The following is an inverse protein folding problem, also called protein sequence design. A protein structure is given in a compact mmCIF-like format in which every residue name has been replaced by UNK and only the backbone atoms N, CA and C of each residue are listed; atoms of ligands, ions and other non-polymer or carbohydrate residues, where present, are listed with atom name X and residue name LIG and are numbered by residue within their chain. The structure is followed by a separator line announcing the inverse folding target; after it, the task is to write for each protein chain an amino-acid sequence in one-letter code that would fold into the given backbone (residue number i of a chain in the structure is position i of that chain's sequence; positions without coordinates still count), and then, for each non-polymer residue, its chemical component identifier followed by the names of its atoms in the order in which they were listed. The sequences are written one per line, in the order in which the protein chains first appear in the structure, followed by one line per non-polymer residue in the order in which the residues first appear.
data_IF_131550194127
#
_entry.id   IF_131550194127
#
_cell.length_a   1.000
_cell.length_b   1.000
_cell.length_c   1.000
_cell.angle_alpha   90.00
_cell.angle_beta   90.00
_cell.angle_gamma   90.00
#
_symmetry.space_group_name_H-M   'P 1'
#
loop_
_entity.id
_entity.type
_entity.pdbx_description
1 polymer ?
#
# COMPACT_ATOMS: atom_id res chain seq x y z
N UNK A 1 3.65 34.41 19.24
CA UNK A 1 3.13 34.94 20.21
C UNK A 1 1.26 34.34 20.34
N UNK A 2 1.81 33.53 21.14
CA UNK A 2 -0.01 33.02 21.84
C UNK A 2 -1.23 32.81 21.08
N UNK A 3 -2.06 31.62 21.34
CA UNK A 3 -2.09 31.00 22.55
C UNK A 3 -2.47 29.77 22.74
N UNK A 4 -2.16 28.92 23.96
CA UNK A 4 -2.59 28.37 24.58
C UNK A 4 -4.30 27.68 24.86
N UNK A 5 -4.25 26.62 24.32
CA UNK A 5 -5.64 26.26 24.90
C UNK A 5 -5.84 24.75 26.05
N UNK A 6 -5.89 25.28 27.02
CA UNK A 6 -5.94 24.27 27.92
C UNK A 6 -7.34 24.98 28.26
N UNK A 7 -8.33 23.99 28.64
CA UNK A 7 -9.62 23.49 29.37
C UNK A 7 -10.10 21.93 28.93
N UNK A 8 -11.00 21.74 30.21
CA UNK A 8 -11.33 22.31 31.31
C UNK A 8 -11.91 20.43 31.85
N UNK A 9 -11.76 19.60 33.00
CA UNK A 9 -12.68 18.49 33.52
C UNK A 9 -13.46 19.33 34.52
N UNK A 10 -14.57 19.57 33.79
CA UNK A 10 -16.29 19.31 34.79
C UNK A 10 -17.45 18.79 34.43
N UNK A 11 -17.52 18.00 35.32
CA UNK A 11 -18.71 17.25 34.87
C UNK A 11 -20.12 17.77 35.58
N UNK A 12 -21.04 17.01 35.99
CA UNK A 12 -22.73 17.02 35.70
C UNK A 12 -23.54 17.13 34.43
N UNK A 13 -24.67 16.13 34.05
CA UNK A 13 -25.66 16.00 34.65
C UNK A 13 -26.85 16.50 34.68
N UNK A 14 -28.05 16.01 33.98
CA UNK A 14 -29.25 15.99 34.27
C UNK A 14 -30.04 17.42 33.12
N UNK A 15 -30.61 16.82 32.02
CA UNK A 15 -32.22 17.78 32.30
C UNK A 15 -32.62 17.39 30.46
N UNK A 16 -33.75 16.81 30.24
CA UNK A 16 -34.45 16.37 29.22
C UNK A 16 -34.95 18.27 28.61
N UNK A 17 -35.90 17.43 27.32
CA UNK A 17 -36.88 18.33 26.83
C UNK A 17 -36.46 19.22 25.91
N UNK A 18 -36.54 19.35 24.41
CA UNK A 18 -38.07 19.45 23.87
C UNK A 18 -37.41 19.47 22.34
N UNK A 19 -38.10 18.38 21.14
CA UNK A 19 -38.72 19.04 20.20
C UNK A 19 -39.73 20.42 20.03
N UNK A 20 -38.90 21.27 18.87
CA UNK A 20 -40.09 21.61 17.43
C UNK A 20 -39.02 23.16 17.55
N UNK A 21 -39.47 22.85 16.04
CA UNK A 21 -39.05 24.43 15.21
C UNK A 21 -38.36 24.53 14.04
N UNK A 22 -39.46 24.35 13.50
CA UNK A 22 -39.23 24.73 11.87
C UNK A 22 -39.42 25.98 11.53
N UNK A 23 -37.88 26.35 10.82
CA UNK A 23 -38.50 27.76 10.17
C UNK A 23 -38.32 28.12 9.09
N UNK A 24 -39.08 28.78 8.06
CA UNK A 24 -38.99 28.47 6.34
C UNK A 24 -38.12 29.77 5.58
N UNK A 25 -38.03 29.67 4.59
CA UNK A 25 -37.86 30.69 3.65
C UNK A 25 -36.48 31.71 3.35
N UNK A 26 -36.30 31.70 2.21
CA UNK A 26 -35.53 32.93 1.95
C UNK A 26 -34.49 32.67 0.43
N UNK A 27 -35.82 33.09 -0.54
CA UNK A 27 -35.45 33.54 -2.13
C UNK A 27 -33.93 34.04 -1.92
N UNK A 28 -32.94 34.18 -2.64
CA UNK A 28 -32.10 34.95 -3.12
C UNK A 28 -31.56 34.79 -4.53
N UNK A 29 -32.26 35.12 -5.39
CA UNK A 29 -32.19 35.06 -7.35
C UNK A 29 -31.49 36.24 -7.18
N UNK A 30 -29.56 36.33 -7.92
CA UNK A 30 -28.76 37.41 -8.10
C UNK A 30 -27.96 36.70 -9.17
N UNK A 31 -28.20 36.98 -10.48
CA UNK A 31 -27.35 35.93 -11.61
C UNK A 31 -26.05 36.96 -11.65
N UNK A 32 -24.56 36.51 -12.29
CA UNK A 32 -23.83 37.05 -13.14
C UNK A 32 -23.76 36.01 -14.37
N UNK A 33 -23.41 36.92 -15.32
CA UNK A 33 -23.26 36.43 -16.71
C UNK A 33 -21.43 36.59 -16.89
N UNK A 34 -20.96 35.22 -17.91
CA UNK A 34 -19.39 35.67 -18.00
C UNK A 34 -18.80 34.72 -18.67
N UNK A 35 -18.59 34.38 -19.88
CA UNK A 35 -17.52 34.12 -20.34
C UNK A 35 -17.15 32.19 -21.10
N UNK A 36 -17.88 31.81 -21.95
CA UNK A 36 -17.66 30.94 -22.95
C UNK A 36 -15.62 30.90 -23.10
N UNK A 37 -15.30 29.70 -22.90
CA UNK A 37 -14.33 29.71 -22.74
C UNK A 37 -14.27 27.35 -23.13
N UNK A 38 -13.82 27.00 -24.53
CA UNK A 38 -14.12 25.97 -25.17
C UNK A 38 -13.70 24.57 -24.63
N UNK A 39 -14.51 23.80 -25.28
CA UNK A 39 -15.04 22.25 -24.61
C UNK A 39 -14.07 21.57 -25.34
N UNK A 40 -12.90 21.18 -24.21
CA UNK A 40 -12.02 20.06 -24.25
C UNK A 40 -12.52 19.22 -24.18
N UNK A 41 -12.39 18.28 -25.02
CA UNK A 41 -13.22 16.50 -25.09
C UNK A 41 -12.77 15.77 -24.12
N UNK A 42 -13.58 15.37 -23.50
CA UNK A 42 -13.92 14.52 -21.93
C UNK A 42 -13.49 13.38 -22.64
N UNK A 43 -12.38 13.03 -22.37
CA UNK A 43 -12.09 11.23 -22.50
C UNK A 43 -12.90 10.58 -21.88
N UNK A 44 -13.35 9.82 -22.54
CA UNK A 44 -14.18 8.72 -22.50
C UNK A 44 -13.79 7.55 -21.25
N UNK A 45 -15.15 7.76 -20.55
CA UNK A 45 -15.16 6.43 -19.19
C UNK A 45 -14.43 5.17 -19.87
N UNK A 46 -13.62 4.81 -18.93
CA UNK A 46 -13.05 3.52 -18.99
C UNK A 46 -14.13 2.07 -18.84
N UNK A 47 -14.45 1.48 -20.04
CA UNK A 47 -15.64 0.60 -19.40
C UNK A 47 -15.08 -0.48 -18.46
N UNK A 48 -15.91 -0.81 -17.44
CA UNK A 48 -15.98 -1.34 -16.33
C UNK A 48 -15.26 -2.90 -17.19
N UNK A 49 -14.82 -3.74 -16.70
CA UNK A 49 -13.80 -5.24 -16.89
C UNK A 49 -15.31 -6.05 -16.55
N UNK A 50 -15.93 -7.16 -17.73
CA UNK A 50 -16.69 -8.00 -17.51
C UNK A 50 -16.54 -8.82 -16.27
N UNK A 51 -17.63 -9.47 -15.35
CA UNK A 51 -17.09 -10.47 -14.38
C UNK A 51 -17.54 -11.49 -15.03
N UNK A 52 -16.01 -12.14 -14.44
CA UNK A 52 -15.43 -13.88 -15.02
C UNK A 52 -17.22 -14.66 -14.48
N UNK A 53 -16.95 -15.61 -15.75
CA UNK A 53 -17.89 -16.50 -15.61
C UNK A 53 -17.83 -17.40 -14.71
N UNK A 54 -19.15 -18.00 -13.66
CA UNK A 54 -18.86 -18.94 -12.64
C UNK A 54 -18.65 -20.05 -13.29
N UNK A 55 -17.68 -21.23 -12.65
CA UNK A 55 -17.21 -22.66 -13.11
C UNK A 55 -18.41 -23.48 -13.13
N UNK A 56 -18.69 -24.46 -13.72
CA UNK A 56 -19.47 -24.90 -13.58
C UNK A 56 -19.65 -26.54 -12.86
N UNK A 57 -20.24 -26.74 -11.89
CA UNK A 57 -20.70 -27.56 -11.13
C UNK A 57 -20.43 -28.89 -11.46
N UNK A 58 -19.37 -29.49 -11.06
CA UNK A 58 -19.31 -30.64 -11.48
C UNK A 58 -20.56 -31.97 -10.72
N UNK A 59 -20.98 -32.82 -11.93
CA UNK A 59 -21.53 -33.58 -11.13
C UNK A 59 -21.15 -35.30 -10.24
N UNK A 60 -22.67 -35.02 -9.42
CA UNK A 60 -22.12 -36.40 -7.93
C UNK A 60 -22.02 -38.16 -9.03
N UNK A 61 -20.57 -38.07 -8.94
CA UNK A 61 -20.48 -39.72 -9.02
C UNK A 61 -21.45 -40.69 -8.31
N UNK A 62 -22.86 -41.26 -9.01
CA UNK A 62 -23.33 -42.80 -8.44
C UNK A 62 -22.32 -43.35 -8.60
N UNK A 63 -22.50 -44.52 -7.97
CA UNK A 63 -21.44 -45.87 -7.68
C UNK A 63 -22.23 -46.47 -9.46
N UNK A 64 -21.15 -46.54 -9.79
CA UNK A 64 -21.08 -47.45 -11.57
C UNK A 64 -21.03 -46.53 -12.97
N UNK A 65 -21.65 -44.82 -12.62
CA UNK A 65 -21.25 -44.46 -14.03
C UNK A 65 -19.79 -43.26 -13.99
N UNK A 66 -19.35 -43.69 -15.16
CA UNK A 66 -18.48 -43.21 -16.02
C UNK A 66 -18.29 -41.22 -15.78
N UNK A 67 -17.97 -40.96 -14.52
CA UNK A 67 -17.80 -39.47 -14.67
C UNK A 67 -18.10 -38.32 -15.56
N UNK A 68 -18.95 -37.85 -15.65
CA UNK A 68 -19.39 -37.05 -16.89
C UNK A 68 -18.46 -35.84 -16.95
N UNK A 69 -17.51 -35.19 -18.07
CA UNK A 69 -16.52 -34.43 -18.60
C UNK A 69 -17.20 -33.61 -18.09
N UNK A 70 -16.01 -32.40 -17.10
CA UNK A 70 -16.57 -31.21 -16.45
C UNK A 70 -16.78 -30.29 -17.89
N UNK A 71 -17.66 -29.03 -17.94
CA UNK A 71 -17.95 -28.20 -18.95
C UNK A 71 -16.33 -27.47 -19.32
N UNK A 72 -16.12 -27.23 -20.48
CA UNK A 72 -15.03 -26.23 -20.93
C UNK A 72 -15.68 -24.89 -20.23
N UNK A 73 -14.80 -24.33 -19.25
CA UNK A 73 -14.60 -23.11 -19.06
C UNK A 73 -14.67 -21.87 -19.97
N UNK A 74 -15.71 -20.78 -19.49
CA UNK A 74 -16.20 -20.07 -21.00
C UNK A 74 -15.04 -18.83 -20.71
N UNK A 75 -14.94 -18.94 -22.93
CA UNK A 75 -13.59 -18.14 -22.43
C UNK A 75 -13.93 -16.45 -21.74
N UNK A 76 -12.63 -16.19 -21.20
CA UNK A 76 -12.91 -14.61 -20.70
C UNK A 76 -13.54 -13.32 -21.45
N UNK A 77 -13.87 -12.60 -21.44
CA UNK A 77 -14.22 -11.54 -22.31
C UNK A 77 -13.17 -10.96 -22.32
N UNK A 78 -12.87 -10.67 -24.00
CA UNK A 78 -12.02 -9.96 -24.42
C UNK A 78 -11.75 -8.45 -23.12
N UNK A 79 -11.05 -7.98 -22.89
CA UNK A 79 -10.90 -6.74 -22.23
C UNK A 79 -10.78 -5.20 -23.32
N UNK A 80 -11.74 -4.64 -22.82
CA UNK A 80 -12.17 -3.49 -23.67
C UNK A 80 -10.64 -2.71 -24.09
N UNK A 81 -10.83 -2.15 -25.48
CA UNK A 81 -9.08 -1.66 -25.88
C UNK A 81 -9.26 -0.25 -25.51
N UNK A 82 -8.83 -0.41 -24.42
CA UNK A 82 -8.45 1.19 -23.33
C UNK A 82 -7.01 1.66 -24.57
N UNK A 83 -7.67 2.79 -25.06
CA UNK A 83 -6.59 3.88 -25.88
C UNK A 83 -5.43 4.21 -24.82
N UNK A 84 -4.15 3.86 -25.04
CA UNK A 84 -3.29 4.65 -24.31
C UNK A 84 -1.55 3.50 -24.46
N UNK A 85 -1.42 3.19 -25.48
CA UNK A 85 0.01 2.79 -25.42
C UNK A 85 0.02 1.49 -24.62
N UNK A 86 -0.05 0.00 -26.00
CA UNK A 86 -0.36 -1.37 -25.90
C UNK A 86 1.41 -1.64 -25.34
N UNK A 87 1.65 -2.06 -24.52
CA UNK A 87 2.84 -2.76 -23.61
C UNK A 87 2.45 -3.83 -22.32
N UNK A 88 2.16 -4.48 -22.29
CA UNK A 88 1.80 -5.39 -20.99
C UNK A 88 2.21 -6.63 -20.82
N UNK A 89 3.59 -6.62 -21.75
CA UNK A 89 4.67 -7.73 -22.43
C UNK A 89 5.86 -7.47 -22.57
N UNK A 90 6.21 -6.25 -22.29
CA UNK A 90 7.72 -6.05 -22.58
C UNK A 90 9.05 -6.76 -22.09
N UNK A 91 9.72 -7.18 -22.79
CA UNK A 91 10.96 -7.93 -22.90
C UNK A 91 11.73 -7.17 -21.37
N UNK A 92 11.94 -7.67 -20.07
CA UNK A 92 12.33 -6.73 -19.07
C UNK A 92 13.88 -6.12 -19.32
N UNK A 93 14.45 -7.00 -20.86
CA UNK A 93 15.56 -6.55 -21.19
C UNK A 93 15.57 -5.14 -21.83
N UNK A 94 14.22 -4.74 -22.34
CA UNK A 94 13.70 -3.65 -23.40
C UNK A 94 14.22 -2.42 -22.05
N UNK A 95 14.94 -1.83 -22.75
CA UNK A 95 15.28 0.25 -22.46
C UNK A 95 14.07 0.23 -22.04
N UNK A 96 14.08 1.43 -21.05
CA UNK A 96 13.10 2.12 -20.59
C UNK A 96 12.83 3.65 -21.97
N UNK A 97 11.72 4.20 -22.29
CA UNK A 97 11.73 5.12 -22.21
C UNK A 97 12.68 6.49 -22.25
N UNK A 98 12.61 7.69 -22.54
CA UNK A 98 13.91 8.58 -21.93
C UNK A 98 13.41 9.04 -21.07
N UNK A 99 13.54 9.80 -20.10
CA UNK A 99 12.86 10.09 -18.73
C UNK A 99 12.68 11.62 -18.93
N UNK A 100 10.96 11.93 -19.48
CA UNK A 100 10.22 13.07 -19.17
C UNK A 100 10.88 14.17 -18.82
N UNK A 101 10.51 15.83 -18.84
CA UNK A 101 10.83 16.42 -18.14
C UNK A 101 10.78 16.54 -17.38
N UNK A 102 11.57 16.30 -16.15
CA UNK A 102 11.84 16.28 -14.63
C UNK A 102 11.37 17.21 -13.64
N UNK A 103 10.45 17.49 -13.20
CA UNK A 103 10.13 18.23 -12.02
C UNK A 103 11.34 18.10 -11.19
N UNK A 104 11.09 19.62 -9.87
CA UNK A 104 12.60 19.56 -9.70
C UNK A 104 12.21 17.99 -8.52
N UNK A 105 11.59 17.11 -8.45
CA UNK A 105 11.62 16.11 -7.39
C UNK A 105 12.11 14.87 -8.51
N UNK A 106 12.72 14.99 -9.66
CA UNK A 106 12.65 13.51 -10.26
C UNK A 106 11.79 12.72 -11.13
N UNK A 107 11.27 11.92 -11.70
CA UNK A 107 10.88 10.92 -12.24
C UNK A 107 10.41 10.71 -10.94
N UNK A 108 8.91 10.15 -10.61
CA UNK A 108 7.99 9.66 -9.57
C UNK A 108 7.38 9.05 -9.93
N UNK A 109 6.31 8.04 -9.05
CA UNK A 109 5.60 7.34 -9.07
C UNK A 109 4.88 7.14 -7.59
N UNK A 110 3.39 7.15 -8.17
CA UNK A 110 2.60 6.71 -6.30
C UNK A 110 2.34 5.04 -6.66
N UNK A 111 2.37 4.13 -6.12
CA UNK A 111 2.01 2.83 -5.28
C UNK A 111 0.30 3.48 -5.31
N UNK A 112 -0.48 2.36 -6.31
CA UNK A 112 -1.84 2.53 -6.51
C UNK A 112 -2.16 0.65 -6.36
N UNK A 113 -1.43 -0.44 -6.29
CA UNK A 113 -1.59 -1.14 -5.81
C UNK A 113 -1.01 -1.96 -5.00
N UNK A 114 -1.44 -2.84 -3.53
CA UNK A 114 -0.23 -3.42 -2.54
C UNK A 114 -1.05 -4.80 -2.29
N UNK A 115 -0.98 -6.16 -2.35
CA UNK A 115 -1.37 -7.02 -2.22
C UNK A 115 -0.14 -8.34 -1.26
N UNK A 116 -0.64 -8.91 -0.80
CA UNK A 116 -0.07 -10.12 -0.59
C UNK A 116 -0.67 -11.30 -1.30
N UNK A 117 0.90 -11.98 -2.17
CA UNK A 117 0.62 -13.24 -3.09
C UNK A 117 -0.76 -14.01 -2.60
N UNK A 118 -1.42 -14.72 -3.33
CA UNK A 118 -2.51 -15.32 -2.46
C UNK A 118 -1.22 -16.98 -2.44
N UNK A 119 -0.21 -17.13 -2.57
CA UNK A 119 0.33 -18.47 -2.44
C UNK A 119 1.97 -18.28 -2.31
N UNK A 120 2.44 -18.97 -1.59
CA UNK A 120 4.07 -18.97 -2.02
C UNK A 120 4.56 -19.00 -2.99
N UNK A 121 4.07 -19.38 -4.09
CA UNK A 121 4.54 -19.94 -5.00
C UNK A 121 4.31 -18.61 -6.37
N UNK A 122 3.15 -18.18 -5.89
CA UNK A 122 2.28 -16.87 -6.57
C UNK A 122 3.46 -15.87 -6.33
N UNK A 123 4.34 -15.51 -5.04
CA UNK A 123 5.40 -14.80 -4.44
C UNK A 123 6.33 -15.29 -5.42
N UNK A 124 7.09 -16.12 -5.44
CA UNK A 124 8.20 -16.86 -5.80
C UNK A 124 8.20 -16.45 -7.50
N UNK A 125 6.72 -16.64 -8.13
CA UNK A 125 6.78 -16.26 -9.26
C UNK A 125 6.86 -14.63 -9.85
N UNK A 126 6.40 -14.41 -8.97
CA UNK A 126 6.02 -12.51 -9.13
C UNK A 126 7.66 -12.13 -8.48
N UNK A 127 8.40 -12.59 -8.22
CA UNK A 127 9.90 -12.60 -8.05
C UNK A 127 10.27 -12.06 -6.65
N UNK A 128 9.57 -12.71 -5.40
CA UNK A 128 9.41 -12.90 -3.72
C UNK A 128 11.37 -13.57 -3.59
N UNK A 129 12.02 -12.82 -3.33
CA UNK A 129 13.81 -13.32 -3.58
C UNK A 129 13.63 -14.01 -1.57
N UNK A 130 12.77 -14.00 -1.22
CA UNK A 130 13.34 -14.36 0.24
C UNK A 130 13.48 -15.77 0.95
N UNK A 131 14.45 -16.04 1.57
CA UNK A 131 14.80 -17.38 2.32
C UNK A 131 13.69 -18.34 2.93
N UNK A 132 12.70 -17.25 3.24
CA UNK A 132 11.41 -17.52 3.88
C UNK A 132 10.65 -18.75 2.93
N UNK A 133 10.25 -19.84 3.74
CA UNK A 133 9.11 -20.89 2.84
C UNK A 133 8.34 -20.53 2.25
N UNK A 134 7.33 -19.69 3.37
CA UNK A 134 5.65 -18.87 3.11
C UNK A 134 5.96 -17.83 2.07
N UNK A 135 6.66 -17.40 1.53
CA UNK A 135 7.36 -16.41 0.50
C UNK A 135 6.13 -14.96 0.55
N UNK A 136 5.81 -14.32 2.41
CA UNK A 136 4.95 -13.60 2.36
C UNK A 136 3.26 -14.03 2.45
N UNK A 137 2.90 -15.34 1.94
CA UNK A 137 2.03 -15.41 1.83
C UNK A 137 0.58 -16.34 3.14
N UNK A 138 1.98 -16.06 4.15
CA UNK A 138 1.38 -16.40 5.59
C UNK A 138 1.02 -15.01 6.25
N UNK A 139 0.84 -13.42 5.89
CA UNK A 139 0.33 -12.60 5.87
C UNK A 139 -1.11 -12.78 5.70
N UNK A 140 -1.63 -13.62 4.64
CA UNK A 140 -2.93 -13.11 4.31
C UNK A 140 -3.85 -13.44 5.56
N UNK A 141 -3.74 -13.72 6.76
CA UNK A 141 -4.43 -13.67 7.64
C UNK A 141 -4.60 -12.19 8.40
N UNK A 142 -3.85 -11.57 8.23
CA UNK A 142 -3.61 -10.18 8.38
C UNK A 142 -3.84 -9.60 7.62
N UNK A 143 -4.19 -9.73 6.27
CA UNK A 143 -4.89 -8.84 5.33
C UNK A 143 -6.32 -9.45 5.25
N UNK A 144 -6.71 -10.16 6.13
CA UNK A 144 -8.24 -10.60 6.68
C UNK A 144 -8.70 -9.48 7.34
N UNK A 145 -7.75 -8.57 7.86
CA UNK A 145 -8.29 -7.78 9.41
C UNK A 145 -7.99 -6.45 8.87
N UNK A 146 -7.84 -6.15 6.98
CA UNK A 146 -8.22 -4.86 6.62
C UNK A 146 -9.28 -5.29 5.78
N UNK A 147 -10.40 -4.49 6.24
CA UNK A 147 -11.79 -4.58 5.27
C UNK A 147 -11.50 -3.79 3.53
N UNK A 148 -11.50 -5.07 2.70
CA UNK A 148 -11.34 -4.57 1.02
C UNK A 148 -9.40 -4.79 0.78
N UNK A 149 -8.91 -5.43 1.83
CA UNK A 149 -7.64 -5.69 1.26
C UNK A 149 -6.37 -4.74 1.66
N UNK A 150 -5.36 -5.08 1.35
CA UNK A 150 -4.07 -4.10 1.69
C UNK A 150 -4.55 -2.76 0.52
N UNK A 151 -4.78 -2.92 -0.88
CA UNK A 151 -4.96 -2.27 -1.94
C UNK A 151 -5.99 -1.25 -1.53
N UNK A 152 -7.27 -1.13 -0.64
CA UNK A 152 -7.94 -0.32 -0.50
C UNK A 152 -7.51 1.01 0.37
N UNK A 153 -6.20 0.74 0.92
CA UNK A 153 -5.07 2.08 1.47
C UNK A 153 -4.57 2.50 0.48
N UNK A 154 -4.40 1.98 -0.48
CA UNK A 154 -3.27 2.76 -1.51
C UNK A 154 -5.08 3.49 -2.61
N UNK A 155 -5.78 2.82 -2.77
CA UNK A 155 -6.74 3.59 -3.72
C UNK A 155 -7.48 4.15 -2.88
N UNK A 156 -8.66 5.43 -3.60
CA UNK A 156 -9.54 5.90 -3.39
C UNK A 156 -10.91 5.24 -3.15
N UNK A 157 -11.21 6.05 -2.12
CA UNK A 157 -12.44 5.48 -1.58
C UNK A 157 -13.59 5.89 -2.18
N UNK A 158 -15.02 5.97 -1.58
CA UNK A 158 -16.60 6.29 -2.79
C UNK A 158 -16.71 7.61 -2.34
N UNK A 159 -15.45 8.48 -1.79
CA UNK A 159 -15.43 9.77 -1.62
C UNK A 159 -14.13 10.76 -2.48
N UNK A 160 -13.17 9.84 -3.08
CA UNK A 160 -12.33 9.85 -3.56
C UNK A 160 -10.88 10.12 -2.57
N UNK A 161 -11.01 9.82 -1.22
CA UNK A 161 -9.87 10.04 -0.25
C UNK A 161 -9.00 8.68 -0.10
N UNK A 162 -7.59 9.05 -0.22
CA UNK A 162 -6.82 7.92 -0.29
C UNK A 162 -6.25 7.94 1.42
N UNK A 163 -6.05 6.53 1.87
CA UNK A 163 -6.23 6.53 3.60
C UNK A 163 -4.50 6.75 3.57
N UNK A 164 -3.97 5.94 2.72
CA UNK A 164 -2.25 6.03 2.24
C UNK A 164 -1.42 6.41 0.73
N UNK A 165 -1.16 7.39 1.20
CA UNK A 165 -0.59 7.62 -0.71
C UNK A 165 1.06 7.45 0.04
N UNK A 166 1.74 6.68 -0.94
CA UNK A 166 3.19 6.41 -1.09
C UNK A 166 3.60 6.90 -2.23
N UNK A 167 4.26 8.00 -2.41
CA UNK A 167 5.14 7.99 -3.10
C UNK A 167 6.63 7.61 -3.03
N UNK A 168 6.99 6.98 -4.74
CA UNK A 168 8.49 6.53 -4.82
C UNK A 168 9.16 7.43 -5.87
N UNK A 169 10.30 8.67 -5.36
CA UNK A 169 11.49 9.30 -6.31
C UNK A 169 12.63 7.93 -6.81
N UNK A 170 13.34 8.79 -7.93
CA UNK A 170 13.96 7.89 -8.08
C UNK A 170 15.04 9.37 -8.57
N UNK A 171 15.81 9.77 -7.51
CA UNK A 171 16.71 10.95 -7.61
C UNK A 171 18.28 10.46 -8.18
N UNK A 172 18.19 11.16 -8.87
CA UNK A 172 19.75 11.00 -10.01
C UNK A 172 19.10 10.57 -11.45
N UNK A 173 18.01 10.01 -11.46
CA UNK A 173 18.07 9.89 -13.15
C UNK A 173 17.59 11.09 -13.51
N UNK A 174 18.07 11.54 -14.42
CA UNK A 174 18.42 13.37 -15.65
C UNK A 174 17.13 13.27 -16.73
N UNK A 175 16.63 13.67 -17.09
CA UNK A 175 15.62 14.45 -18.17
C UNK A 175 16.71 13.99 -19.41
N UNK A 176 15.90 13.03 -20.56
CA UNK A 176 16.83 12.64 -21.62
C UNK A 176 17.12 11.11 -21.52
N UNK A 177 17.65 10.55 -20.21
CA UNK A 177 18.08 9.25 -19.95
C UNK A 177 17.80 8.38 -20.05
N UNK A 178 17.92 7.01 -20.38
CA UNK A 178 17.22 5.77 -20.30
C UNK A 178 17.34 4.97 -19.02
N UNK A 179 17.02 4.07 -18.91
CA UNK A 179 17.12 3.33 -17.65
C UNK A 179 18.93 2.53 -18.30
N UNK A 180 19.15 1.85 -19.07
CA UNK A 180 20.15 1.86 -19.63
C UNK A 180 21.61 3.13 -19.53
N UNK A 181 21.22 4.07 -19.55
CA UNK A 181 21.93 5.16 -19.08
C UNK A 181 22.31 5.90 -17.98
N UNK A 182 21.29 5.59 -16.85
CA UNK A 182 21.06 6.33 -15.74
C UNK A 182 22.12 5.27 -14.49
N UNK A 183 22.17 4.07 -14.86
CA UNK A 183 23.01 3.13 -13.64
C UNK A 183 22.67 2.84 -12.40
N UNK A 184 23.08 3.95 -11.40
CA UNK A 184 23.00 3.76 -10.15
C UNK A 184 21.92 4.93 -9.64
N UNK A 185 20.76 4.57 -8.98
CA UNK A 185 19.97 6.15 -8.58
C UNK A 185 19.73 6.15 -6.89
N UNK A 186 18.47 6.93 -6.35
CA UNK A 186 18.45 6.54 -4.88
C UNK A 186 17.29 6.59 -4.98
N UNK A 187 16.24 5.63 -4.44
CA UNK A 187 14.91 5.53 -4.47
C UNK A 187 14.62 6.04 -2.94
N UNK A 188 14.04 7.23 -3.05
CA UNK A 188 13.01 7.46 -2.27
C UNK A 188 11.89 6.89 -2.02
N UNK A 189 11.06 7.13 -0.53
CA UNK A 189 9.78 6.15 -0.67
C UNK A 189 9.01 7.71 0.56
N UNK A 190 8.02 8.07 0.35
CA UNK A 190 7.62 9.51 1.22
C UNK A 190 6.16 8.67 1.54
N UNK A 191 5.23 9.01 2.34
CA UNK A 191 3.94 9.44 2.36
C UNK A 191 3.70 10.97 1.92
N UNK A 192 2.57 11.01 1.74
CA UNK A 192 1.96 12.39 1.21
C UNK A 192 0.41 12.09 1.20
N UNK A 193 -0.41 13.64 1.03
CA UNK A 193 -1.50 13.82 0.76
C UNK A 193 -1.53 14.57 -0.89
N UNK A 194 -3.41 14.40 -1.17
CA UNK A 194 -3.91 14.46 -2.38
C UNK A 194 -4.72 15.92 -2.30
N UNK A 195 -4.30 17.11 -2.73
CA UNK A 195 -5.60 17.82 -3.24
C UNK A 195 -5.66 18.25 -4.34
N UNK A 196 -7.05 17.79 -4.26
CA UNK A 196 -7.54 18.01 -5.83
C UNK A 196 -6.71 16.54 -7.17
N UNK A 197 -6.55 17.33 -7.72
CA UNK A 197 -5.49 15.98 -8.85
C UNK A 197 -3.97 16.34 -8.79
N UNK A 198 -3.32 16.94 -7.76
CA UNK A 198 -1.91 17.27 -6.83
C UNK A 198 -1.29 16.14 -5.98
N UNK A 199 -0.38 15.68 -5.96
CA UNK A 199 0.39 15.27 -4.53
C UNK A 199 1.25 15.55 -4.47
N UNK A 200 1.04 15.89 -2.86
CA UNK A 200 2.13 16.54 -2.15
C UNK A 200 2.54 15.30 -1.02
N UNK A 201 3.85 15.64 -0.49
CA UNK A 201 5.19 14.77 0.58
C UNK A 201 4.42 15.23 1.52
N UNK A 202 3.98 14.65 2.39
CA UNK A 202 3.89 14.66 3.76
C UNK A 202 5.50 14.82 4.57
N UNK A 203 5.39 16.55 5.51
CA UNK A 203 6.65 16.70 6.03
C UNK A 203 7.08 15.37 6.67
N UNK A 204 5.85 14.64 7.46
CA UNK A 204 6.88 13.28 8.64
C UNK A 204 7.33 12.24 7.46
N UNK A 205 7.15 12.54 6.33
CA UNK A 205 8.63 11.87 5.78
C UNK A 205 10.26 12.05 6.04
N UNK A 206 10.39 13.15 6.52
CA UNK A 206 11.69 13.21 6.68
C UNK A 206 12.47 13.28 8.10
N UNK A 207 13.88 13.19 8.25
CA UNK A 207 13.83 13.01 9.72
C UNK A 207 13.65 14.68 10.56
N UNK A 208 12.70 14.46 11.61
CA UNK A 208 12.10 15.48 12.15
C UNK A 208 10.95 16.49 11.74
N UNK A 209 10.63 16.36 10.88
CA UNK A 209 10.11 16.68 9.74
C UNK A 209 9.91 17.87 8.98
N UNK A 210 11.31 17.94 8.69
CA UNK A 210 12.00 19.40 8.07
C UNK A 210 12.78 18.59 6.34
N UNK A 211 11.63 19.12 5.07
CA UNK A 211 12.18 18.52 4.05
C UNK A 211 13.68 19.43 3.43
N UNK A 212 14.35 19.56 4.39
CA UNK A 212 15.72 20.33 4.44
C UNK A 212 16.49 18.84 4.91
N UNK A 213 16.25 18.05 5.76
CA UNK A 213 16.02 16.70 6.01
C UNK A 213 16.56 15.04 5.16
N UNK A 214 17.24 14.58 5.47
CA UNK A 214 17.47 13.15 4.17
C UNK A 214 15.70 12.91 4.56
N UNK A 215 15.02 12.08 3.75
CA UNK A 215 13.80 11.41 3.74
C UNK A 215 14.53 10.35 4.81
N UNK A 216 13.14 9.64 5.61
CA UNK A 216 12.77 8.62 6.33
C UNK A 216 13.35 7.32 5.86
N UNK A 217 12.65 6.93 4.32
CA UNK A 217 12.95 5.86 3.65
C UNK A 217 13.56 6.17 2.41
N UNK A 218 15.07 5.66 2.40
CA UNK A 218 15.63 5.95 1.35
C UNK A 218 16.66 4.31 1.11
N UNK A 219 16.55 4.11 -0.38
CA UNK A 219 17.23 2.94 -0.66
C UNK A 219 18.59 3.52 -1.95
N UNK A 220 19.63 3.56 -1.22
CA UNK A 220 20.60 4.33 -1.86
C UNK A 220 21.33 3.05 -2.64
N UNK A 221 22.09 3.20 -3.86
CA UNK A 221 22.38 2.30 -5.19
C UNK A 221 21.37 1.38 -5.79
N UNK A 222 19.92 1.98 -5.77
CA UNK A 222 19.12 1.03 -6.76
C UNK A 222 19.48 1.47 -8.07
N UNK A 223 19.86 -0.34 -8.95
CA UNK A 223 20.28 -0.34 -9.82
C UNK A 223 18.73 -0.17 -11.00
N UNK A 224 19.12 0.96 -12.21
CA UNK A 224 18.19 0.53 -13.19
C UNK A 224 19.14 -0.05 -14.05
N UNK A 225 18.53 -0.84 -15.09
CA UNK A 225 19.44 -1.52 -16.02
C UNK A 225 17.84 -2.21 -17.18
N UNK A 226 17.94 -1.73 -18.20
CA UNK A 226 16.70 -1.50 -19.07
C UNK A 226 15.52 -1.14 -18.07
N UNK A 227 14.79 -1.55 -18.17
CA UNK A 227 13.57 -1.24 -17.19
C UNK A 227 13.84 -2.30 -15.98
N UNK A 228 14.16 -2.74 -15.77
CA UNK A 228 14.27 -3.28 -14.45
C UNK A 228 14.73 -2.94 -13.57
N UNK A 229 14.11 -2.43 -12.55
CA UNK A 229 14.47 -1.99 -11.25
C UNK A 229 15.07 -2.71 -9.79
N UNK A 230 16.24 -2.39 -9.45
CA UNK A 230 16.50 -3.16 -8.10
C UNK A 230 16.93 -2.15 -7.35
N UNK A 231 16.24 -2.15 -5.74
CA UNK A 231 17.01 -1.63 -4.43
C UNK A 231 17.99 -2.14 -3.90
N UNK A 232 18.84 -1.82 -2.82
CA UNK A 232 19.89 -2.05 -1.69
C UNK A 232 18.55 -3.20 -1.18
N UNK A 233 19.47 -3.82 -0.21
CA UNK A 233 18.54 -4.23 1.82
C UNK A 233 18.52 -3.13 1.97
N UNK A 234 17.58 -2.82 2.97
CA UNK A 234 17.28 -1.59 3.87
C UNK A 234 16.27 -1.95 4.46
N UNK A 235 16.60 -1.71 5.98
CA UNK A 235 15.57 -1.60 7.23
C UNK A 235 14.73 -0.15 7.07
N UNK A 236 13.23 -1.01 6.86
CA UNK A 236 12.77 0.42 6.66
C UNK A 236 11.51 0.54 7.84
N UNK A 237 10.83 1.54 8.07
CA UNK A 237 9.39 2.05 9.20
C UNK A 237 8.85 2.47 8.44
N UNK A 238 7.21 1.97 8.38
CA UNK A 238 6.01 2.48 7.37
C UNK A 238 5.54 3.13 8.58
N UNK A 239 4.35 4.11 8.86
CA UNK A 239 3.65 4.08 9.39
C UNK A 239 1.50 3.82 8.35
N UNK A 240 1.10 3.07 8.92
CA UNK A 240 0.20 2.61 8.21
C UNK A 240 -1.17 3.11 8.94
N UNK A 241 -1.65 3.69 8.33
CA UNK A 241 -2.93 4.66 8.51
C UNK A 241 -4.31 3.49 8.46
N UNK A 242 -3.82 2.54 9.33
CA UNK A 242 -5.24 1.23 9.18
C UNK A 242 -6.33 1.95 10.14
N UNK A 243 -5.99 3.13 10.87
CA UNK A 243 -6.96 3.46 11.64
C UNK A 243 -6.96 4.99 11.65
N UNK A 244 -7.89 5.87 11.91
CA UNK A 244 -8.07 7.28 11.93
C UNK A 244 -7.36 7.99 13.28
N UNK A 245 -6.16 8.81 13.09
CA UNK A 245 -5.74 8.99 13.91
C UNK A 245 -4.21 8.51 14.31
N UNK A 246 -4.51 7.53 14.53
CA UNK A 246 -3.13 6.53 15.07
C UNK A 246 -2.38 5.78 14.15
N UNK A 247 -1.24 6.14 13.83
CA UNK A 247 -0.43 5.38 13.02
C UNK A 247 0.37 3.91 13.64
N UNK A 248 0.14 3.36 12.70
CA UNK A 248 0.87 1.70 13.23
C UNK A 248 2.10 1.37 12.28
N UNK A 249 3.57 1.52 13.50
CA UNK A 249 4.60 1.60 13.07
C UNK A 249 4.51 -0.27 12.50
N UNK A 250 5.17 -0.07 11.26
CA UNK A 250 5.73 -1.69 10.41
C UNK A 250 6.90 -1.51 10.03
N UNK A 251 7.77 -1.78 10.67
CA UNK A 251 8.97 -1.81 10.66
C UNK A 251 9.60 -3.25 10.05
N UNK A 252 10.52 -2.78 8.44
CA UNK A 252 10.45 -4.28 7.76
C UNK A 252 12.03 -4.43 7.59
N UNK A 253 12.75 -5.38 8.01
CA UNK A 253 14.47 -5.65 7.94
C UNK A 253 14.53 -6.04 6.68
N UNK A 254 15.74 -5.67 6.46
CA UNK A 254 16.63 -5.93 4.36
C UNK A 254 15.41 -6.10 3.89
N UNK A 255 14.65 -5.01 3.62
CA UNK A 255 13.59 -4.38 2.79
C UNK A 255 14.54 -4.62 1.43
N UNK A 256 13.67 -5.06 0.07
CA UNK A 256 14.00 -4.69 -1.19
C UNK A 256 12.54 -4.26 -1.86
N UNK A 257 12.88 -3.77 -3.20
CA UNK A 257 11.89 -3.07 -4.26
C UNK A 257 12.24 -3.27 -5.74
N UNK A 258 11.41 -4.46 -6.12
CA UNK A 258 11.71 -4.95 -7.50
C UNK A 258 10.95 -4.17 -8.12
N UNK A 259 11.32 -4.06 -9.47
CA UNK A 259 9.86 -3.84 -10.24
C UNK A 259 10.25 -3.38 -11.84
N UNK A 260 9.51 -3.65 -12.63
CA UNK A 260 9.79 -3.32 -14.39
C UNK A 260 9.03 -1.68 -14.48
N UNK A 261 9.69 -0.80 -14.61
CA UNK A 261 9.70 0.23 -14.77
C UNK A 261 9.03 0.88 -16.30
N UNK A 262 8.49 1.55 -16.13
CA UNK A 262 7.89 2.60 -17.62
C UNK A 262 8.03 3.98 -17.53
N UNK A 263 8.73 4.80 -18.28
CA UNK A 263 8.76 5.80 -18.28
C UNK A 263 7.84 6.73 -18.78
N UNK A 264 7.25 7.63 -18.30
CA UNK A 264 6.19 8.50 -18.43
C UNK A 264 6.62 10.18 -18.89
N UNK A 265 5.24 10.90 -19.15
CA UNK A 265 5.60 12.47 -19.21
C UNK A 265 5.86 12.82 -17.82
N UNK A 266 4.88 12.07 -16.79
CA UNK A 266 4.51 12.62 -15.47
C UNK A 266 5.36 11.85 -14.32
N UNK A 267 6.15 11.26 -14.91
CA UNK A 267 7.51 10.27 -14.11
C UNK A 267 7.15 8.61 -14.35
N UNK A 268 7.08 8.14 -13.06
CA UNK A 268 7.53 6.74 -13.96
C UNK A 268 6.23 5.96 -13.48
N UNK A 269 5.73 4.59 -14.18
CA UNK A 269 5.07 3.49 -13.62
C UNK A 269 5.77 2.36 -13.43
N UNK A 270 5.20 1.39 -12.60
CA UNK A 270 6.14 0.38 -12.08
C UNK A 270 5.03 -0.70 -12.57
N UNK A 271 5.03 -1.95 -13.15
CA UNK A 271 4.47 -3.20 -13.21
C UNK A 271 5.19 -4.14 -12.63
N UNK A 272 4.46 -5.63 -11.90
CA UNK A 272 4.87 -6.67 -11.78
C UNK A 272 6.11 -6.30 -10.49
N UNK A 273 5.88 -5.12 -9.63
CA UNK A 273 6.66 -4.78 -8.55
C UNK A 273 6.48 -5.47 -7.18
N UNK A 274 7.35 -5.64 -6.72
CA UNK A 274 7.73 -6.35 -5.37
C UNK A 274 8.16 -5.70 -4.04
N UNK A 275 7.48 -5.51 -3.26
CA UNK A 275 7.96 -5.01 -1.64
C UNK A 275 8.58 -6.51 -1.07
N UNK A 276 9.84 -6.74 -0.94
CA UNK A 276 9.97 -7.86 0.31
C UNK A 276 10.89 -7.39 1.37
N UNK A 277 10.95 -8.20 2.58
CA UNK A 277 11.45 -8.23 3.50
C UNK A 277 11.16 -9.30 5.02
N UNK A 278 11.74 -9.01 5.80
CA UNK A 278 11.45 -9.09 7.04
C UNK A 278 10.67 -8.77 8.20
N UNK A 279 9.53 -9.25 8.84
CA UNK A 279 8.77 -9.35 9.57
C UNK A 279 9.60 -9.72 11.42
N UNK A 280 10.72 -9.05 11.78
CA UNK A 280 11.26 -9.77 13.01
C UNK A 280 10.64 -9.43 14.09
N UNK A 281 10.69 -10.27 15.13
CA UNK A 281 10.01 -10.30 16.44
C UNK A 281 9.80 -9.17 17.17
N UNK A 282 10.69 -7.99 17.15
CA UNK A 282 10.84 -6.93 17.58
C UNK A 282 9.76 -6.17 17.17
N UNK A 283 9.74 -6.14 15.71
CA UNK A 283 9.19 -5.05 15.00
C UNK A 283 7.42 -6.10 15.19
N UNK A 284 7.20 -6.89 15.28
CA UNK A 284 5.68 -8.05 15.98
C UNK A 284 5.66 -7.37 17.27
N UNK A 285 6.70 -7.60 17.92
CA UNK A 285 6.09 -7.03 19.60
C UNK A 285 5.55 -5.22 19.62
N UNK A 286 6.38 -4.33 18.47
CA UNK A 286 5.88 -3.29 18.50
C UNK A 286 4.82 -2.98 17.94
N UNK A 287 4.32 -3.91 17.51
CA UNK A 287 2.82 -3.78 16.46
C UNK A 287 1.76 -4.17 17.82
N UNK A 288 2.33 -5.10 18.39
CA UNK A 288 1.24 -6.17 19.36
C UNK A 288 0.82 -4.60 20.56
N UNK A 289 2.13 -3.94 20.51
CA UNK A 289 1.94 -2.89 21.78
C UNK A 289 1.46 -1.99 21.06
N UNK A 290 1.60 -1.25 19.96
CA UNK A 290 0.69 -0.19 19.07
C UNK A 290 -0.79 -0.45 18.96
N UNK A 291 -1.19 -1.57 18.54
CA UNK A 291 -2.74 -2.16 18.85
C UNK A 291 -3.10 -2.33 20.03
N UNK A 292 -2.46 -2.52 20.69
CA UNK A 292 -2.99 -2.61 22.32
C UNK A 292 -3.47 -1.19 23.13
N UNK A 293 -2.17 -0.54 22.77
CA UNK A 293 -2.46 1.02 23.15
C UNK A 293 -3.82 1.53 22.43
N UNK A 294 -4.00 1.45 21.52
CA UNK A 294 -4.72 2.25 20.78
C UNK A 294 -6.08 1.54 20.73
N UNK A 295 -6.28 0.27 21.54
CA UNK A 295 -7.60 -0.42 21.41
C UNK A 295 -7.99 0.02 23.12
N UNK A 296 -7.07 0.20 24.07
CA UNK A 296 -6.95 0.99 25.33
C UNK A 296 -7.27 2.23 25.24
N UNK A 297 -7.08 2.90 24.35
CA UNK A 297 -7.57 4.13 23.65
C UNK A 297 -8.82 4.23 23.33
N UNK A 298 -9.43 3.19 22.79
CA UNK A 298 -11.02 3.25 21.87
C UNK A 298 -11.24 2.16 22.02
N UNK A 299 -11.86 1.46 23.25
CA UNK A 299 -12.37 0.27 23.03
C UNK A 299 -14.07 -0.20 22.30
N UNK A 300 -14.41 0.76 21.38
CA UNK A 300 -15.57 1.05 20.60
C UNK A 300 -15.13 0.38 19.29
N UNK A 301 -14.36 0.71 18.89
CA UNK A 301 -13.48 0.78 17.62
C UNK A 301 -13.82 -0.56 17.27
N UNK A 302 -14.56 -0.94 15.85
CA UNK A 302 -14.58 -2.52 15.44
C UNK A 302 -13.49 -3.33 15.59
N UNK A 303 -12.46 -2.30 15.30
CA UNK A 303 -10.97 -3.41 15.34
C UNK A 303 -10.60 -3.84 16.40
N UNK A 304 -10.96 -3.47 17.60
CA UNK A 304 -10.68 -3.39 19.02
C UNK A 304 -11.58 -4.80 19.22
N UNK A 305 -13.21 -5.02 18.61
CA UNK A 305 -13.21 -6.06 18.73
C UNK A 305 -12.94 -7.39 18.03
N UNK A 306 -12.73 -7.59 16.64
CA UNK A 306 -11.81 -8.36 16.53
C UNK A 306 -10.47 -8.79 16.79
N UNK A 307 -9.69 -7.69 17.17
CA UNK A 307 -7.95 -8.21 17.67
C UNK A 307 -8.51 -8.87 18.94
N UNK A 308 -9.08 -8.22 19.67
CA UNK A 308 -9.76 -8.57 21.11
C UNK A 308 -10.55 -10.01 21.52
N UNK A 309 -11.01 -10.26 20.09
CA UNK A 309 -10.81 -11.80 20.54
C UNK A 309 -9.78 -12.64 19.84
N UNK A 310 -8.68 -11.91 19.47
CA UNK A 310 -7.75 -12.99 19.06
C UNK A 310 -6.59 -12.65 20.04
N UNK A 311 -6.73 -11.42 20.55
CA UNK A 311 -5.22 -11.23 22.07
C UNK A 311 -6.63 -10.35 22.92
N UNK A 312 -6.67 -10.87 23.82
CA UNK A 312 -7.28 -10.28 24.85
C UNK A 312 -7.09 -9.07 25.36
N UNK A 313 -7.77 -7.80 25.67
CA UNK A 313 -7.02 -6.87 25.84
C UNK A 313 -6.49 -6.90 27.06
N UNK A 314 -4.95 -6.17 27.56
CA UNK A 314 -4.57 -6.61 28.72
C UNK A 314 -3.43 -8.01 28.72
N UNK A 315 -3.58 -8.71 27.69
CA UNK A 315 -2.47 -9.41 27.01
C UNK A 315 -1.38 -9.19 27.36
N UNK A 316 -0.18 -9.64 27.97
CA UNK A 316 1.54 -9.75 28.20
C UNK A 316 2.07 -9.71 26.40
N UNK A 317 2.71 -9.14 26.12
CA UNK A 317 3.12 -9.10 24.94
C UNK A 317 3.84 -10.20 24.65
N UNK A 318 4.53 -10.87 24.68
CA UNK A 318 5.42 -12.06 24.59
C UNK A 318 4.17 -12.90 24.52
N UNK A 319 3.03 -13.15 25.50
CA UNK A 319 1.92 -14.20 25.55
C UNK A 319 0.81 -13.50 23.96
N UNK A 320 0.92 -12.38 23.52
CA UNK A 320 0.06 -11.82 22.61
C UNK A 320 1.04 -12.32 21.40
N UNK A 321 2.17 -12.37 21.41
CA UNK A 321 3.75 -12.54 20.52
C UNK A 321 2.91 -14.22 20.30
N UNK A 322 3.34 -15.24 21.01
CA UNK A 322 2.86 -16.36 21.05
C UNK A 322 1.25 -16.52 19.66
N UNK A 323 0.73 -16.10 20.77
CA UNK A 323 -0.79 -15.93 19.96
C UNK A 323 -0.77 -15.70 18.13
N UNK A 324 -0.27 -14.90 18.08
CA UNK A 324 0.01 -13.75 16.79
C UNK A 324 0.67 -14.77 15.90
N UNK A 325 1.83 -15.93 16.40
CA UNK A 325 2.41 -16.85 16.13
C UNK A 325 2.47 -17.98 15.53
N UNK A 326 0.99 -18.47 16.11
CA UNK A 326 0.21 -18.56 16.03
C UNK A 326 -0.97 -18.93 14.33
N UNK A 327 -0.87 -17.81 14.29
CA UNK A 327 -1.67 -17.45 13.35
C UNK A 327 -1.05 -17.28 11.89
N UNK A 328 0.25 -16.12 12.50
CA UNK A 328 1.44 -16.29 11.22
C UNK A 328 2.50 -16.76 11.37
N UNK A 329 2.74 -18.07 11.44
CA UNK A 329 3.85 -19.19 11.56
C UNK A 329 5.09 -18.13 10.88
N UNK A 330 6.06 -17.96 11.71
CA UNK A 330 7.59 -17.44 11.13
C UNK A 330 8.44 -18.62 10.53
N UNK A 331 8.61 -18.21 9.46
CA UNK A 331 9.33 -18.67 8.49
C UNK A 331 10.94 -18.93 8.34
N UNK A 332 11.24 -17.52 8.88
CA UNK A 332 12.67 -17.18 8.76
C UNK A 332 13.26 -17.13 10.44
N UNK A 333 15.04 -17.44 10.36
CA UNK A 333 15.67 -17.15 11.38
C UNK A 333 16.49 -15.71 11.31
N UNK A 334 16.07 -14.98 11.88
CA UNK A 334 17.05 -13.31 11.37
C UNK A 334 17.71 -12.97 12.65
N UNK A 335 18.76 -13.26 12.45
CA UNK A 335 19.74 -12.78 13.45
C UNK A 335 21.12 -11.63 13.08
N UNK A 336 21.50 -11.10 13.47
CA UNK A 336 22.49 -9.72 13.39
C UNK A 336 22.61 -9.44 11.59
N UNK A 337 21.47 -9.01 11.41
CA UNK A 337 21.15 -8.44 9.81
C UNK A 337 21.49 -9.55 9.03
N UNK A 338 20.87 -10.90 9.21
CA UNK A 338 20.99 -11.74 8.07
C UNK A 338 19.59 -12.54 8.39
N UNK A 339 18.95 -12.85 7.46
CA UNK A 339 18.17 -13.96 6.80
C UNK A 339 18.86 -15.22 6.70
N UNK A 340 18.54 -16.50 7.42
CA UNK A 340 18.32 -17.33 7.14
C UNK A 340 17.25 -18.20 7.24
N UNK A 341 16.83 -19.39 6.41
CA UNK A 341 16.02 -20.39 6.52
C UNK A 341 16.52 -21.69 7.35
N UNK A 342 14.86 -21.21 8.22
CA UNK A 342 14.77 -22.27 9.07
C UNK A 342 13.58 -23.48 9.21
N UNK A 343 13.56 -24.60 9.64
CA UNK A 343 13.03 -25.78 9.32
C UNK A 343 11.66 -25.39 10.04
N UNK A 344 10.44 -26.01 8.60
CA UNK A 344 8.80 -25.90 9.39
C UNK A 344 8.80 -26.10 10.53
N UNK A 345 8.00 -25.74 11.48
CA UNK A 345 8.30 -25.90 12.68
C UNK A 345 9.16 -26.59 13.79
N UNK A 346 10.65 -25.88 13.07
CA UNK A 346 11.56 -25.51 14.18
C UNK A 346 11.05 -24.22 15.03
N UNK A 347 11.67 -23.99 16.64
CA UNK A 347 10.98 -22.84 17.73
C UNK A 347 12.27 -21.98 17.47
N UNK A 348 13.51 -22.55 15.69
CA UNK A 348 14.70 -21.38 15.33
C UNK A 348 14.05 -20.10 14.82
N UNK A 349 12.81 -20.49 14.24
CA UNK A 349 12.46 -19.57 13.02
C UNK A 349 11.92 -18.31 14.29
N UNK A 350 12.05 -16.94 13.91
CA UNK A 350 11.93 -16.02 14.82
C UNK A 350 11.48 -14.78 14.05
N UNK A 351 11.20 -14.76 12.85
CA UNK A 351 11.00 -13.90 11.86
C UNK A 351 9.87 -13.99 10.53
N UNK A 352 8.94 -13.31 9.87
CA UNK A 352 7.82 -13.65 9.09
C UNK A 352 8.44 -13.14 7.67
N UNK A 353 8.58 -13.95 6.88
CA UNK A 353 9.12 -13.08 5.49
C UNK A 353 7.71 -12.41 5.27
N UNK A 354 7.98 -11.23 4.47
CA UNK A 354 7.05 -10.06 3.82
C UNK A 354 7.33 -10.11 2.50
N UNK A 355 6.26 -10.81 1.78
CA UNK A 355 6.13 -9.90 0.01
C UNK A 355 5.01 -9.67 -0.13
N UNK A 356 4.85 -8.32 -0.61
CA UNK A 356 3.52 -7.47 -1.21
C UNK A 356 4.08 -7.10 -2.54
N UNK A 357 2.70 -7.52 -3.75
CA UNK A 357 3.10 -7.52 -4.76
C UNK A 357 2.47 -5.76 -4.81
N UNK A 358 3.58 -4.85 -5.69
CA UNK A 358 3.70 -3.55 -5.88
C UNK A 358 3.01 -3.35 -7.26
N UNK A 359 2.23 -2.42 -7.81
CA UNK A 359 2.18 -1.57 -8.57
C UNK A 359 2.29 0.15 -8.55
N UNK A 360 2.69 0.53 -9.07
CA UNK A 360 2.87 2.04 -9.42
C UNK A 360 2.53 2.47 -10.51
N UNK A 361 2.16 4.00 -10.34
CA UNK A 361 1.36 4.96 -11.68
C UNK A 361 1.96 5.84 -11.65
N UNK A 362 2.71 6.41 -12.80
CA UNK A 362 3.26 7.71 -12.95
C UNK A 362 2.84 9.06 -12.68
N UNK A 363 3.56 9.66 -11.78
CA UNK A 363 2.83 10.20 -10.22
C UNK A 363 3.79 11.69 -10.46
N UNK A 364 3.66 13.05 -10.83
CA UNK A 364 4.10 14.08 -10.21
C UNK A 364 3.94 14.74 -8.85
N UNK A 365 5.10 14.97 -8.22
CA UNK A 365 5.30 15.28 -7.07
C UNK A 365 5.08 17.04 -7.22
N UNK A 366 4.33 17.46 -6.59
CA UNK A 366 3.89 18.99 -6.75
C UNK A 366 4.80 19.82 -5.73
N UNK A 367 5.21 18.99 -4.35
CA UNK A 367 5.67 19.43 -3.26
C UNK A 367 5.86 18.99 -1.97
N UNK A 368 6.27 19.65 -0.99
CA UNK A 368 5.87 19.59 0.32
C UNK A 368 4.50 20.19 0.65
N UNK A 369 3.72 19.63 1.30
CA UNK A 369 2.30 20.08 2.11
C UNK A 369 3.10 20.40 3.20
N UNK A 370 2.00 21.96 3.44
CA UNK A 370 2.46 22.91 4.34
C UNK A 370 2.02 22.36 5.78
N UNK A 371 1.77 21.56 6.29
CA UNK A 371 1.59 20.50 7.44
C UNK A 371 0.20 21.03 7.93
N UNK A 372 -0.83 20.95 8.50
CA UNK A 372 -2.27 20.78 9.02
C UNK A 372 -1.84 21.86 10.58
#
# INVERSE_FOLDING_TARGET
MRKTLELLVIGLAVGGLTLAGCDDGGSGDDGQQGADMGAGGQGGAGGMGGAGGAGGMGGAGGAGGAGGAGGAGGAGGAGGEGGGAGGAGGDPNADTDPAGPVAEWGPSGRVTYLEIPESPQAGEDAGCGLVAFNQGASLSALGALVDGGLSSLVQPDEMGEISLILMAQLKGWEEGQTGNQVGTVTMNLFTGEAVGDEFFIDPVSFEGGDPANNPLISFPDTSVTGAALLTSEQNISLNLPLIDGIPLPLGLADTRVKGTLQMQANGFASQNGVLAGYFTKPAILDLIVGLQAFCEANPDSSICGTIGAVIPPGTDPEVAYGILTALVQPDANYENGQASACAPGSGDCNAVGVCLLVEMQAQAIAGVSAGN
#
